data_IF_952749866463
#
_entry.id   IF_952749866463
#
_cell.length_a   1.000
_cell.length_b   1.000
_cell.length_c   1.000
_cell.angle_alpha   90.00
_cell.angle_beta   90.00
_cell.angle_gamma   90.00
#
_symmetry.space_group_name_H-M   'P 1'
#
loop_
_entity.id
_entity.type
_entity.pdbx_description
1 polymer ?
#
# COMPACT_ATOMS: atom_id res chain seq x y z
N UNK A 1 1.16 20.70 -17.86
CA UNK A 1 0.10 19.83 -17.76
C UNK A 1 -1.02 20.93 -17.55
N UNK A 2 -2.24 20.71 -18.43
CA UNK A 2 -3.67 21.77 -18.60
C UNK A 2 -4.40 21.05 -17.58
N UNK A 3 -4.81 21.81 -16.92
CA UNK A 3 -6.20 21.19 -16.00
C UNK A 3 -7.33 21.92 -16.51
N UNK A 4 -8.47 21.03 -16.91
CA UNK A 4 -9.88 20.79 -17.25
C UNK A 4 -10.59 21.05 -16.42
N UNK A 5 -11.93 21.34 -15.71
CA UNK A 5 -12.94 20.40 -14.72
C UNK A 5 -14.11 20.04 -15.39
N UNK A 6 -13.81 20.50 -16.76
CA UNK A 6 -14.99 19.84 -17.31
C UNK A 6 -14.97 18.88 -18.88
N UNK A 7 -13.85 19.00 -18.98
CA UNK A 7 -13.13 17.78 -20.34
C UNK A 7 -12.08 17.18 -19.82
N UNK A 8 -11.36 17.32 -18.94
CA UNK A 8 -9.90 16.78 -18.11
C UNK A 8 -10.56 15.21 -17.94
N UNK A 9 -9.81 14.32 -17.91
CA UNK A 9 -9.75 12.81 -17.49
C UNK A 9 -8.66 12.76 -15.90
N UNK A 10 -10.11 12.33 -15.14
CA UNK A 10 -9.28 12.39 -13.59
C UNK A 10 -7.92 10.90 -13.10
N UNK A 11 -6.91 11.44 -13.62
CA UNK A 11 -5.90 10.42 -12.69
C UNK A 11 -5.97 9.55 -11.66
N UNK A 12 -5.82 8.42 -11.47
CA UNK A 12 -6.62 7.34 -10.55
C UNK A 12 -4.83 7.97 -9.24
N UNK A 13 -4.50 8.10 -9.65
CA UNK A 13 -3.19 8.44 -8.65
C UNK A 13 -2.88 9.84 -7.97
N UNK A 14 -3.11 10.94 -8.92
CA UNK A 14 -2.45 12.63 -8.38
C UNK A 14 -3.90 13.02 -7.99
N UNK A 15 -5.00 12.50 -8.43
CA UNK A 15 -6.83 13.00 -8.93
C UNK A 15 -6.74 14.27 -9.21
N UNK A 16 -5.67 14.26 -9.93
CA UNK A 16 -5.56 15.96 -11.10
C UNK A 16 -6.77 15.27 -12.61
N UNK A 17 -7.57 16.22 -12.37
CA UNK A 17 -8.65 16.40 -13.67
C UNK A 17 -7.33 16.75 -14.88
N UNK A 18 -6.66 16.39 -16.21
CA UNK A 18 -6.37 17.33 -17.16
C UNK A 18 -6.42 16.79 -18.11
N UNK A 19 -5.91 17.75 -19.40
CA UNK A 19 -6.48 17.41 -20.95
C UNK A 19 -4.96 16.23 -21.60
N UNK A 20 -3.90 16.15 -21.16
CA UNK A 20 -2.99 15.08 -21.04
C UNK A 20 -3.28 14.01 -20.86
N UNK A 21 -2.71 13.25 -22.05
CA UNK A 21 -2.68 11.74 -22.72
C UNK A 21 -2.63 11.15 -21.47
N UNK A 22 -3.81 9.79 -21.31
CA UNK A 22 -3.86 9.08 -20.28
C UNK A 22 -4.43 7.80 -20.65
N UNK A 23 -3.87 6.89 -19.96
CA UNK A 23 -3.95 5.71 -20.13
C UNK A 23 -5.47 5.06 -19.42
N UNK A 24 -6.50 4.16 -20.23
CA UNK A 24 -7.39 3.58 -19.38
C UNK A 24 -7.21 2.52 -19.33
N UNK A 25 -7.64 1.77 -17.99
CA UNK A 25 -7.82 0.30 -18.18
C UNK A 25 -8.89 -0.44 -19.02
N UNK A 26 -8.41 -1.41 -19.47
CA UNK A 26 -9.09 -2.13 -20.05
C UNK A 26 -9.96 -3.66 -19.83
N UNK A 27 -9.87 -3.72 -18.41
CA UNK A 27 -9.96 -4.92 -17.83
C UNK A 27 -11.94 -4.42 -17.30
N UNK A 28 -12.50 -5.44 -17.95
CA UNK A 28 -14.24 -5.23 -17.99
C UNK A 28 -14.78 -4.59 -16.52
N UNK A 29 -14.51 -5.19 -15.37
CA UNK A 29 -15.00 -5.36 -14.38
C UNK A 29 -14.37 -4.48 -13.75
N UNK A 30 -13.70 -3.33 -14.49
CA UNK A 30 -12.74 -2.29 -13.46
C UNK A 30 -13.75 -1.10 -13.04
N UNK A 31 -13.35 -0.46 -11.64
CA UNK A 31 -14.05 0.49 -11.11
C UNK A 31 -14.53 0.04 -10.28
N UNK A 32 -15.12 -0.97 -9.73
CA UNK A 32 -15.44 -1.79 -8.57
C UNK A 32 -17.24 -1.73 -8.94
N UNK A 33 -17.36 -1.74 -9.86
CA UNK A 33 -19.03 -1.43 -10.62
C UNK A 33 -19.44 0.32 -10.75
N UNK A 34 -18.15 1.13 -10.22
CA UNK A 34 -18.26 2.55 -10.43
C UNK A 34 -18.17 2.73 -12.26
N UNK A 35 -19.05 3.68 -12.72
CA UNK A 35 -19.75 3.81 -14.18
C UNK A 35 -18.44 4.27 -15.06
N UNK A 36 -16.97 4.32 -14.44
CA UNK A 36 -15.68 4.44 -15.22
C UNK A 36 -14.32 3.98 -15.13
N UNK A 37 -13.90 3.24 -16.08
CA UNK A 37 -12.62 2.38 -15.73
C UNK A 37 -11.73 3.50 -14.70
N UNK A 38 -10.49 3.06 -14.12
CA UNK A 38 -9.55 4.29 -13.77
C UNK A 38 -8.70 4.48 -14.86
N UNK A 39 -8.03 5.71 -15.28
CA UNK A 39 -7.07 6.58 -15.99
C UNK A 39 -6.07 6.35 -15.30
N UNK A 40 -5.03 6.85 -15.89
CA UNK A 40 -3.67 7.51 -15.40
C UNK A 40 -2.79 8.38 -16.07
N UNK A 41 -1.92 9.23 -15.81
CA UNK A 41 -1.54 10.74 -16.69
C UNK A 41 0.20 9.97 -16.96
N UNK A 42 0.24 9.97 -17.90
CA UNK A 42 1.91 9.50 -17.98
C UNK A 42 2.50 9.79 -16.92
N UNK A 43 2.97 10.82 -16.57
CA UNK A 43 3.74 10.74 -15.67
C UNK A 43 3.66 10.22 -13.95
N UNK A 44 2.22 9.89 -13.22
CA UNK A 44 2.12 8.84 -12.49
C UNK A 44 2.88 7.80 -12.68
N UNK A 45 2.01 7.19 -14.54
CA UNK A 45 2.28 5.94 -14.80
C UNK A 45 3.91 5.51 -14.43
N UNK A 46 4.74 6.37 -15.11
CA UNK A 46 5.76 6.34 -15.00
C UNK A 46 6.67 6.29 -13.85
N UNK A 47 6.59 7.15 -13.00
CA UNK A 47 7.21 7.36 -11.50
C UNK A 47 6.39 5.96 -10.69
N UNK A 48 5.47 5.50 -10.86
CA UNK A 48 4.51 4.77 -10.05
C UNK A 48 4.78 3.06 -10.42
N UNK A 49 4.87 3.32 -11.84
CA UNK A 49 5.06 1.68 -11.55
C UNK A 49 6.19 1.74 -13.08
N UNK A 50 6.88 2.61 -13.73
CA UNK A 50 7.89 2.59 -14.92
C UNK A 50 7.36 2.05 -16.21
N UNK A 51 5.89 2.03 -16.28
CA UNK A 51 5.57 2.08 -17.66
C UNK A 51 5.18 2.85 -18.32
N UNK A 52 5.47 2.72 -19.50
CA UNK A 52 5.71 4.08 -20.53
C UNK A 52 3.73 4.14 -21.17
N UNK A 53 3.06 5.02 -21.31
CA UNK A 53 1.69 5.61 -22.07
C UNK A 53 1.70 5.34 -23.18
N UNK A 54 2.77 5.27 -24.33
CA UNK A 54 2.39 5.10 -25.42
C UNK A 54 2.54 3.70 -25.75
N UNK A 55 3.18 3.14 -25.12
CA UNK A 55 3.21 1.59 -24.79
C UNK A 55 2.32 0.87 -24.00
N UNK A 56 1.06 1.49 -23.57
CA UNK A 56 0.18 1.28 -22.60
C UNK A 56 -0.55 1.24 -23.40
N UNK A 57 -1.00 2.32 -24.52
CA UNK A 57 -2.20 2.68 -25.33
C UNK A 57 -2.14 1.77 -26.25
N UNK A 58 -0.95 1.76 -27.34
CA UNK A 58 -0.65 1.01 -28.34
C UNK A 58 -1.24 -0.47 -27.85
N UNK A 59 -0.74 -1.06 -26.79
CA UNK A 59 -1.70 -2.60 -26.70
C UNK A 59 -3.16 -2.62 -26.49
N UNK A 60 -3.72 -1.96 -26.60
CA UNK A 60 -5.05 -2.04 -26.79
C UNK A 60 -5.75 -2.98 -25.63
N UNK A 61 -4.73 -3.22 -24.36
CA UNK A 61 -5.23 -4.51 -23.73
C UNK A 61 -4.17 -4.10 -22.02
N UNK A 62 -4.31 -2.72 -21.94
CA UNK A 62 -3.71 -2.63 -20.99
C UNK A 62 -4.53 -2.83 -19.31
N UNK A 63 -4.16 -3.17 -18.44
CA UNK A 63 -4.64 -4.12 -17.57
C UNK A 63 -3.73 -2.67 -15.83
N UNK A 64 -5.14 -2.26 -15.58
CA UNK A 64 -4.33 -1.19 -14.39
C UNK A 64 -3.53 -2.01 -13.08
N UNK A 65 -2.94 -1.51 -12.49
CA UNK A 65 -1.82 -1.87 -11.22
C UNK A 65 -3.14 -2.74 -9.88
N UNK A 66 -4.43 -2.41 -9.86
CA UNK A 66 -5.08 -2.92 -9.52
C UNK A 66 -6.32 -3.80 -9.41
N UNK A 67 -6.22 -4.00 -10.97
CA UNK A 67 -7.02 -5.28 -11.80
C UNK A 67 -6.46 -6.13 -12.03
N UNK A 68 -4.80 -5.91 -12.64
CA UNK A 68 -4.08 -7.25 -12.32
C UNK A 68 -3.30 -7.62 -11.20
N UNK A 69 -3.59 -7.14 -10.09
CA UNK A 69 -3.45 -7.72 -8.89
C UNK A 69 -1.70 -7.74 -8.51
N UNK A 70 -0.77 -8.94 -7.55
CA UNK A 70 0.11 -9.19 -8.23
C UNK A 70 0.85 -9.56 -9.20
N UNK A 71 2.42 -9.06 -9.38
CA UNK A 71 3.39 -9.31 -10.48
C UNK A 71 4.57 -10.09 -9.93
N UNK A 72 4.11 -10.85 -8.93
CA UNK A 72 4.92 -11.73 -8.21
C UNK A 72 5.54 -11.74 -6.71
N UNK A 73 7.09 -12.83 -6.75
CA UNK A 73 7.28 -12.90 -5.20
C UNK A 73 7.52 -11.49 -4.76
N UNK A 74 7.23 -10.75 -3.66
CA UNK A 74 7.09 -9.70 -2.65
C UNK A 74 6.57 -8.40 -3.47
N UNK A 75 5.31 -9.04 -4.25
CA UNK A 75 4.52 -8.31 -4.58
C UNK A 75 2.72 -8.90 -4.21
N UNK A 76 1.97 -8.27 -3.15
CA UNK A 76 0.67 -8.72 -3.26
C UNK A 76 -0.21 -8.30 -3.78
N UNK A 77 0.00 -6.71 -4.16
CA UNK A 77 -0.86 -5.78 -5.06
C UNK A 77 -0.36 -4.60 -5.78
N UNK A 78 -0.02 -4.77 -7.23
CA UNK A 78 0.49 -3.79 -8.11
C UNK A 78 0.41 -2.33 -7.44
N UNK A 79 -0.89 -1.97 -7.54
CA UNK A 79 -1.32 -0.49 -6.95
C UNK A 79 -0.84 -0.44 -5.77
N UNK A 80 -0.14 0.59 -5.60
CA UNK A 80 0.72 1.45 -4.34
C UNK A 80 0.02 2.41 -4.55
N UNK A 81 -1.35 2.79 -4.51
CA UNK A 81 -2.29 3.71 -3.98
C UNK A 81 -2.67 4.12 -2.45
N UNK A 82 -3.19 5.08 -2.36
CA UNK A 82 -3.10 4.89 -0.33
C UNK A 82 -4.11 4.10 -0.10
N UNK A 83 -5.54 4.16 -0.84
CA UNK A 83 -6.63 3.39 -0.61
C UNK A 83 -6.13 1.70 -1.00
N UNK A 84 -5.42 1.34 -1.91
CA UNK A 84 -5.36 0.01 -1.99
C UNK A 84 -4.26 -0.66 -0.93
N UNK A 85 -3.39 0.39 -0.35
CA UNK A 85 -3.14 -0.40 0.48
C UNK A 85 -3.51 -0.24 1.70
N UNK A 86 -4.30 0.42 2.20
CA UNK A 86 -4.48 0.70 3.67
C UNK A 86 -5.63 -0.90 3.51
N UNK A 87 -6.16 -0.88 2.48
CA UNK A 87 -7.19 -2.33 2.00
C UNK A 87 -6.49 -3.18 2.47
N UNK A 88 -5.27 -3.07 2.04
CA UNK A 88 -4.11 -4.53 2.27
C UNK A 88 -3.77 -3.85 4.13
N UNK A 89 -3.41 -3.27 4.72
CA UNK A 89 -3.32 -3.36 6.07
C UNK A 89 -1.84 -2.44 5.91
N UNK A 90 -1.58 -2.17 4.76
CA UNK A 90 0.13 -1.63 4.53
C UNK A 90 0.03 -0.18 4.65
N UNK A 91 1.25 0.84 5.39
CA UNK A 91 0.91 2.43 5.11
C UNK A 91 0.92 3.14 3.83
N UNK A 92 0.23 3.94 3.90
CA UNK A 92 -0.18 4.45 2.27
C UNK A 92 1.25 5.50 1.57
N UNK A 93 1.05 4.91 0.35
CA UNK A 93 2.13 5.35 -0.48
C UNK A 93 1.67 7.22 -1.13
N UNK A 94 2.96 8.14 -0.04
CA UNK A 94 3.10 9.67 -0.56
C UNK A 94 4.05 9.83 -1.70
N UNK A 95 4.23 10.96 -1.86
CA UNK A 95 5.21 11.09 -3.51
C UNK A 95 6.40 11.04 -2.85
N UNK A 96 6.74 9.53 -3.30
CA UNK A 96 8.17 8.67 -3.02
C UNK A 96 9.49 8.87 -3.89
N UNK A 97 9.02 9.32 -5.04
CA UNK A 97 9.68 9.27 -6.32
C UNK A 97 11.21 9.54 -5.98
N UNK A 98 11.35 10.38 -5.68
CA UNK A 98 13.13 10.95 -5.11
C UNK A 98 13.43 9.96 -4.30
N UNK A 99 12.84 9.32 -3.19
CA UNK A 99 13.31 8.04 -2.51
C UNK A 99 13.95 7.67 -3.41
N UNK A 100 12.88 7.00 -4.35
CA UNK A 100 13.02 5.91 -5.16
C UNK A 100 14.51 6.20 -5.84
N UNK A 101 14.33 7.17 -6.81
CA UNK A 101 15.43 7.59 -7.28
C UNK A 101 16.56 7.91 -6.47
N UNK A 102 17.10 8.31 -5.10
CA UNK A 102 18.39 7.96 -4.24
C UNK A 102 18.48 6.44 -3.99
N UNK A 103 17.52 5.66 -3.74
CA UNK A 103 17.92 4.15 -4.16
C UNK A 103 18.44 3.70 -5.23
N UNK A 104 18.44 4.20 -6.44
CA UNK A 104 18.76 3.49 -7.36
C UNK A 104 17.38 3.21 -7.96
N UNK A 105 16.39 3.38 -8.12
CA UNK A 105 15.14 2.71 -8.54
C UNK A 105 14.72 4.05 -9.08
N UNK A 106 13.84 3.18 -10.62
CA UNK A 106 13.60 4.24 -11.64
C UNK A 106 11.94 4.72 -11.24
N UNK A 107 11.50 3.76 -10.71
CA UNK A 107 10.13 3.66 -9.98
C UNK A 107 9.61 3.45 -8.58
N UNK A 108 8.68 3.84 -8.13
CA UNK A 108 8.08 3.48 -6.65
C UNK A 108 7.77 2.01 -6.67
N UNK A 109 6.96 1.48 -7.98
CA UNK A 109 6.77 0.12 -7.38
C UNK A 109 8.13 -1.34 -7.29
N UNK A 110 8.65 -1.01 -7.84
CA UNK A 110 10.03 -1.66 -7.96
C UNK A 110 10.56 -1.32 -6.48
N UNK A 111 11.09 -0.40 -6.72
CA UNK A 111 11.56 0.37 -5.08
C UNK A 111 10.99 -0.17 -3.77
N UNK A 112 9.31 0.08 -3.86
CA UNK A 112 8.13 -0.69 -2.56
C UNK A 112 8.45 -2.59 -2.24
N UNK A 113 8.78 -2.99 -4.02
CA UNK A 113 9.07 -4.34 -3.82
C UNK A 113 9.66 -5.20 -3.30
N UNK A 114 11.24 -4.11 -3.74
CA UNK A 114 12.29 -4.64 -3.31
C UNK A 114 12.91 -4.42 -1.61
N UNK A 115 12.56 -3.16 -1.14
CA UNK A 115 12.97 -2.89 0.24
C UNK A 115 12.37 -3.43 1.00
N UNK A 116 10.98 -4.43 1.19
CA UNK A 116 10.58 -5.14 2.14
C UNK A 116 10.10 -6.61 0.87
N UNK A 117 10.26 -7.85 1.44
CA UNK A 117 9.13 -8.61 1.46
C UNK A 117 8.06 -7.97 1.96
N UNK A 118 7.15 -8.29 0.65
CA UNK A 118 5.78 -7.11 0.79
C UNK A 118 5.01 -7.24 1.63
N UNK A 119 5.31 -8.77 2.49
CA UNK A 119 4.75 -8.22 4.28
C UNK A 119 5.81 -7.31 4.64
N UNK A 120 4.85 -5.79 4.67
CA UNK A 120 4.88 -5.41 6.12
C UNK A 120 4.69 -6.33 6.79
N UNK A 121 5.59 -5.20 8.44
CA UNK A 121 4.97 -5.83 9.80
C UNK A 121 3.42 -5.71 9.71
N UNK A 122 2.98 -6.28 10.27
CA UNK A 122 1.46 -5.98 10.38
C UNK A 122 1.85 -5.05 11.47
N UNK A 123 1.00 -3.69 11.39
CA UNK A 123 1.03 -3.33 12.88
C UNK A 123 -0.25 -4.37 13.35
N UNK A 124 0.34 -5.45 13.95
CA UNK A 124 -0.16 -5.99 14.78
C UNK A 124 -0.03 -5.38 15.74
N UNK A 125 -1.37 -5.32 16.35
CA UNK A 125 -1.77 -5.03 17.80
C UNK A 125 -1.15 -6.05 18.60
N UNK A 126 -0.54 -5.42 19.47
CA UNK A 126 0.01 -6.24 20.60
C UNK A 126 0.14 -7.92 20.73
N UNK A 127 1.15 -8.47 19.79
CA UNK A 127 1.21 -9.89 20.21
C UNK A 127 3.07 -9.56 20.83
N UNK A 128 3.06 -9.35 22.28
CA UNK A 128 3.73 -9.57 22.72
C UNK A 128 4.07 -11.42 22.66
N UNK A 129 4.61 -12.45 22.07
CA UNK A 129 5.01 -13.45 22.06
C UNK A 129 6.06 -13.59 23.50
N UNK A 130 6.25 -13.91 24.55
CA UNK A 130 6.87 -14.24 25.42
C UNK A 130 8.21 -14.30 24.86
N UNK A 131 9.40 -13.56 25.37
CA UNK A 131 11.00 -13.71 25.81
C UNK A 131 11.61 -14.10 23.99
N UNK A 132 11.96 -13.18 23.87
CA UNK A 132 13.61 -13.32 23.31
C UNK A 132 14.24 -11.87 23.44
N UNK A 133 15.41 -11.47 23.84
CA UNK A 133 16.21 -10.78 24.38
C UNK A 133 17.14 -9.89 23.41
N UNK A 134 16.45 -9.17 22.55
CA UNK A 134 17.70 -8.18 22.14
C UNK A 134 17.42 -6.50 22.54
N UNK A 135 19.10 -6.21 22.98
CA UNK A 135 19.23 -4.72 23.45
C UNK A 135 19.47 -3.95 22.28
N UNK A 136 18.97 -2.98 22.28
CA UNK A 136 19.52 -1.73 21.55
C UNK A 136 18.46 -0.57 21.19
N UNK A 137 18.80 0.62 22.34
CA UNK A 137 18.04 1.88 22.24
C UNK A 137 17.24 2.26 21.32
N UNK A 138 16.40 2.51 21.66
CA UNK A 138 15.52 3.76 21.43
C UNK A 138 13.64 3.65 21.98
N UNK A 139 13.62 4.20 23.48
CA UNK A 139 12.81 3.92 24.04
C UNK A 139 11.25 4.70 23.43
N UNK A 140 10.40 3.66 23.21
CA UNK A 140 8.85 3.97 23.11
C UNK A 140 8.20 3.77 24.62
N UNK A 141 7.72 4.89 25.37
CA UNK A 141 6.88 4.98 26.74
C UNK A 141 5.61 5.01 26.34
N UNK A 142 5.20 4.01 26.58
CA UNK A 142 4.03 3.39 26.91
C UNK A 142 3.33 3.40 28.45
N UNK A 143 2.78 4.21 28.29
CA UNK A 143 1.70 4.72 29.95
C UNK A 143 0.91 3.85 30.30
N UNK A 144 1.18 2.70 30.97
CA UNK A 144 0.09 2.18 31.40
C UNK A 144 -1.63 2.74 32.12
N UNK A 145 -2.62 2.36 31.59
CA UNK A 145 -3.62 2.91 31.88
C UNK A 145 -4.20 1.51 32.88
N UNK A 146 -4.56 1.59 33.92
CA UNK A 146 -4.81 0.45 34.83
C UNK A 146 -5.98 -0.03 34.58
N UNK A 147 -6.50 -1.24 35.37
CA UNK A 147 -7.66 -1.16 36.31
C UNK A 147 -8.47 -2.38 35.38
N UNK A 148 -8.54 -3.53 35.87
CA UNK A 148 -9.44 -4.17 35.29
C UNK A 148 -9.21 -5.65 36.91
N UNK A 149 -10.25 -5.59 37.85
CA UNK A 149 -10.06 -6.40 38.75
C UNK A 149 -11.38 -7.61 38.41
N UNK A 150 -11.01 -8.63 38.65
CA UNK A 150 -11.90 -9.37 39.34
C UNK A 150 -11.06 -11.03 39.89
N UNK A 151 -11.88 -11.17 40.73
CA UNK A 151 -11.24 -12.22 42.03
C UNK A 151 -11.73 -13.45 41.81
N UNK A 152 -11.06 -14.48 41.96
CA UNK A 152 -11.21 -15.73 42.71
C UNK A 152 -10.27 -16.08 43.77
N UNK A 153 -10.18 -16.14 44.31
CA UNK A 153 -9.56 -16.37 45.94
C UNK A 153 -9.75 -17.51 46.81
N UNK A 154 -9.33 -18.67 47.51
CA UNK A 154 -9.73 -18.87 48.44
C UNK A 154 -10.28 -20.74 48.36
N UNK A 155 -9.87 -21.85 48.43
CA UNK A 155 -8.55 -22.13 49.57
C UNK A 155 -8.85 -23.43 50.02
N UNK A 156 -7.52 -24.40 49.96
CA UNK A 156 -7.62 -25.62 50.18
C UNK A 156 -6.77 -26.09 50.75
N UNK A 157 -5.75 -26.47 51.68
CA UNK A 157 -4.91 -26.98 52.57
C UNK A 157 -5.40 -28.37 52.93
N UNK A 158 -3.93 -28.97 52.94
CA UNK A 158 -3.07 -30.57 53.49
C UNK A 158 -3.02 -31.45 51.97
N UNK A 159 -2.12 -32.90 52.72
CA UNK A 159 -0.90 -32.19 52.97
C UNK A 159 -0.41 -33.86 52.78
N UNK A 160 1.11 -33.65 52.53
CA UNK A 160 1.93 -34.92 52.62
C UNK A 160 1.78 -36.43 53.19
N UNK A 161 1.68 -37.32 52.39
CA UNK A 161 2.83 -38.17 52.17
C UNK A 161 2.71 -39.01 50.94
#
# INVERSE_FOLDING_TARGET
>A
RVYDSKYGVTCHWCRQKTLEEHVTCSHPDCGDGRRLAVSFCKLCLRNRQGEDIAQAEASGKWVCPRCRGSCGDGCASCCNCGPCRKALGLAPTHQIINQARGAGFDNVHDFLVRRRGWAGLAVAGCWCLAGLVARGSDACVCRAVGGWARAWGGVGVAARR
#
